data_IF_581098848830
#
_entry.id   IF_581098848830
#
_cell.length_a   1.000
_cell.length_b   1.000
_cell.length_c   1.000
_cell.angle_alpha   90.00
_cell.angle_beta   90.00
_cell.angle_gamma   90.00
#
_symmetry.space_group_name_H-M   'P 1'
#
loop_
_entity.id
_entity.type
_entity.pdbx_description
1 polymer ?
#
# COMPACT_ATOMS: atom_id res chain seq x y z
N UNK A 1 8.13 2.76 -8.42
CA UNK A 1 8.93 1.67 -9.94
C UNK A 1 10.19 2.27 -10.82
N UNK A 2 11.06 3.24 -9.70
CA UNK A 2 11.73 3.81 -10.48
C UNK A 2 11.96 5.09 -10.93
N UNK A 3 10.78 5.62 -10.74
CA UNK A 3 10.38 7.52 -11.28
C UNK A 3 10.16 7.91 -9.62
N UNK A 4 10.83 9.22 -9.83
CA UNK A 4 10.78 9.66 -8.31
C UNK A 4 9.52 10.41 -8.37
N UNK A 5 8.92 10.21 -7.08
CA UNK A 5 7.54 10.70 -6.82
C UNK A 5 7.83 12.09 -5.70
N UNK A 6 8.69 12.40 -4.80
CA UNK A 6 8.71 13.37 -3.59
C UNK A 6 10.17 13.21 -2.45
N UNK A 7 10.56 14.21 -2.02
CA UNK A 7 11.49 14.14 -0.91
C UNK A 7 10.28 13.73 0.49
N UNK A 8 10.46 12.46 1.24
CA UNK A 8 9.92 12.40 2.36
C UNK A 8 10.54 13.72 3.51
N UNK A 9 9.95 14.69 4.19
CA UNK A 9 9.79 15.16 4.87
C UNK A 9 11.10 14.47 6.63
N UNK A 10 12.00 15.37 6.67
CA UNK A 10 12.83 15.34 7.30
C UNK A 10 12.16 15.82 8.90
N UNK A 11 13.03 15.51 10.12
CA UNK A 11 12.51 16.38 11.48
C UNK A 11 11.51 15.53 12.29
N UNK A 12 11.63 14.14 12.35
CA UNK A 12 10.58 12.94 12.85
C UNK A 12 11.66 12.69 14.18
N UNK A 13 11.37 12.28 15.39
CA UNK A 13 11.59 12.25 16.57
C UNK A 13 12.35 10.94 16.59
N UNK A 14 14.04 10.59 16.78
CA UNK A 14 14.45 9.64 16.86
C UNK A 14 15.71 9.34 17.67
N UNK A 15 15.11 10.00 19.31
CA UNK A 15 16.35 10.04 20.46
C UNK A 15 17.16 8.62 20.43
N UNK A 16 16.71 7.67 20.14
CA UNK A 16 18.06 6.57 19.94
C UNK A 16 18.66 6.51 18.55
N UNK A 17 19.15 7.79 18.03
CA UNK A 17 19.80 7.94 17.08
C UNK A 17 20.65 8.98 17.27
N UNK A 18 19.52 10.24 18.16
CA UNK A 18 20.41 10.62 19.01
C UNK A 18 21.20 10.52 20.10
N UNK A 19 21.43 9.32 20.74
CA UNK A 19 21.86 8.90 21.39
C UNK A 19 23.52 8.18 21.31
N UNK A 20 22.96 7.72 20.20
CA UNK A 20 23.95 7.12 19.48
C UNK A 20 24.97 7.62 18.77
N UNK A 21 24.56 9.13 18.52
CA UNK A 21 25.25 10.10 17.47
C UNK A 21 25.33 11.09 18.02
N UNK A 22 25.65 11.81 19.29
CA UNK A 22 25.23 12.90 20.16
C UNK A 22 26.44 14.19 19.49
N UNK A 23 27.41 14.00 18.83
CA UNK A 23 28.55 14.92 18.18
C UNK A 23 27.36 15.62 16.87
N UNK A 24 26.27 14.49 16.33
CA UNK A 24 25.90 15.43 15.12
C UNK A 24 25.08 16.28 15.28
N UNK A 25 24.68 17.37 14.77
CA UNK A 25 23.99 17.71 14.86
C UNK A 25 22.50 17.30 14.28
N UNK A 26 21.60 17.77 15.48
CA UNK A 26 19.98 17.71 15.19
C UNK A 26 20.11 16.13 15.01
N UNK A 27 20.88 14.96 15.41
CA UNK A 27 20.63 13.64 15.15
C UNK A 27 19.37 13.25 15.93
N UNK A 28 18.78 13.39 17.10
CA UNK A 28 17.77 13.22 17.61
C UNK A 28 16.14 13.81 16.61
N UNK A 29 16.62 14.46 15.98
CA UNK A 29 15.18 14.75 14.68
C UNK A 29 15.90 14.10 13.52
N UNK A 30 16.55 13.22 13.40
CA UNK A 30 16.62 12.64 12.34
C UNK A 30 16.16 11.71 11.05
N UNK A 31 14.33 11.52 11.82
CA UNK A 31 13.64 11.04 11.28
C UNK A 31 12.88 11.98 10.21
N UNK A 32 12.42 10.54 9.05
CA UNK A 32 11.44 11.01 8.30
C UNK A 32 10.33 10.33 8.10
N UNK A 33 8.99 10.67 7.52
CA UNK A 33 8.35 10.21 7.50
C UNK A 33 7.19 10.82 6.48
N UNK A 34 6.24 9.83 5.68
CA UNK A 34 5.38 10.38 4.73
C UNK A 34 4.44 9.15 4.02
N UNK A 35 3.05 9.85 4.31
CA UNK A 35 2.20 8.83 3.63
C UNK A 35 2.11 8.86 2.00
N UNK A 36 2.22 8.10 1.24
CA UNK A 36 1.72 8.13 -0.12
C UNK A 36 0.89 6.78 -0.53
N UNK A 37 -0.18 7.68 -1.35
CA UNK A 37 -1.34 6.93 -1.96
C UNK A 37 -1.45 6.84 -3.00
N UNK A 38 -1.34 5.46 -2.78
CA UNK A 38 -0.56 4.09 -4.25
C UNK A 38 -1.97 4.25 -5.07
N UNK A 39 -2.84 4.38 -4.55
CA UNK A 39 -4.06 3.64 -5.30
C UNK A 39 -4.84 3.75 -6.43
N UNK A 40 -3.81 5.00 -7.55
CA UNK A 40 -3.68 5.24 -8.58
C UNK A 40 -2.63 5.06 -9.77
N UNK A 41 -2.04 4.13 -8.59
CA UNK A 41 -1.32 2.59 -9.97
C UNK A 41 -2.14 1.86 -10.65
N UNK A 42 -1.25 1.46 -11.60
CA UNK A 42 -1.90 0.13 -12.07
C UNK A 42 -1.89 -0.88 -11.62
N UNK A 43 -3.18 -2.26 -11.68
CA UNK A 43 -2.80 -2.87 -10.92
C UNK A 43 -1.30 -4.21 -11.29
N UNK A 44 -1.18 -4.59 -10.38
CA UNK A 44 -0.11 -5.31 -10.14
C UNK A 44 1.19 -4.90 -8.83
N UNK A 45 2.22 -5.97 -9.56
CA UNK A 45 3.36 -5.85 -8.20
C UNK A 45 3.95 -4.39 -8.59
N UNK A 46 4.52 -3.02 -7.64
CA UNK A 46 5.32 -2.48 -7.82
C UNK A 46 6.09 -2.14 -6.54
N UNK A 47 6.72 -1.29 -7.26
CA UNK A 47 8.33 -1.16 -6.02
C UNK A 47 8.71 0.14 -5.77
N UNK A 48 8.59 0.53 -4.26
CA UNK A 48 8.93 1.51 -3.66
C UNK A 48 10.49 1.50 -3.13
N UNK A 49 11.51 2.62 -3.91
CA UNK A 49 12.99 2.97 -3.19
C UNK A 49 12.64 4.04 -2.40
N UNK A 50 13.29 3.82 -1.19
CA UNK A 50 14.04 4.65 -0.43
C UNK A 50 15.50 5.00 -0.62
N UNK A 51 15.71 6.68 -1.20
CA UNK A 51 17.30 6.72 -1.12
C UNK A 51 17.30 7.96 -0.23
N UNK A 52 18.59 7.93 0.80
CA UNK A 52 19.35 8.25 1.58
C UNK A 52 20.55 8.85 0.60
N UNK A 53 20.69 10.50 0.69
CA UNK A 53 21.54 11.31 0.27
C UNK A 53 22.23 11.75 1.36
N UNK A 54 23.72 11.51 1.46
CA UNK A 54 25.19 12.37 2.11
C UNK A 54 25.14 13.92 1.60
N UNK A 55 26.12 14.82 2.49
CA UNK A 55 26.33 15.87 1.37
C UNK A 55 27.33 15.75 0.67
N UNK A 56 28.19 14.84 0.53
CA UNK A 56 28.99 14.79 -1.02
C UNK A 56 28.45 13.98 -2.21
N UNK A 57 26.58 14.14 -1.80
CA UNK A 57 26.06 13.45 -3.02
C UNK A 57 25.92 11.58 -2.95
N UNK A 58 27.03 10.77 -1.99
CA UNK A 58 26.84 9.63 -1.89
C UNK A 58 25.47 9.22 -1.59
N UNK A 59 24.95 8.09 -2.04
CA UNK A 59 23.75 7.63 -1.26
C UNK A 59 23.51 6.03 -1.42
N UNK A 60 22.40 5.50 -0.63
CA UNK A 60 22.53 4.56 -0.30
C UNK A 60 20.69 4.36 -0.67
N UNK A 61 20.58 2.94 -1.18
CA UNK A 61 18.94 2.69 -1.16
C UNK A 61 18.98 1.87 -0.22
N UNK A 62 17.21 1.71 -0.87
CA UNK A 62 16.61 -0.06 0.22
C UNK A 62 15.52 0.07 -0.39
N UNK A 63 14.56 -1.04 -0.59
CA UNK A 63 13.46 -1.15 -1.27
C UNK A 63 12.36 -2.07 -1.11
N UNK A 64 11.33 -1.90 -1.24
CA UNK A 64 10.07 -2.77 -0.52
C UNK A 64 9.22 -3.15 -2.00
N UNK A 65 8.31 -4.16 -1.97
CA UNK A 65 7.54 -4.37 -2.90
C UNK A 65 6.17 -4.57 -2.33
N UNK A 66 4.75 -4.04 -2.65
CA UNK A 66 4.21 -4.20 -2.59
C UNK A 66 2.89 -4.29 -4.04
N UNK A 67 1.48 -4.44 -3.49
CA UNK A 67 0.50 -4.84 -4.99
C UNK A 67 -0.31 -4.32 -4.55
N UNK A 68 -0.57 -3.76 -5.56
CA UNK A 68 -2.20 -2.87 -6.06
C UNK A 68 -2.92 -3.55 -6.76
N UNK A 69 -4.39 -4.43 -5.96
CA UNK A 69 -5.59 -3.86 -5.94
C UNK A 69 -6.86 -3.27 -7.26
N UNK A 70 -7.06 -3.13 -7.76
CA UNK A 70 -7.89 -2.17 -8.57
C UNK A 70 -8.94 -3.24 -9.36
N UNK A 71 -10.59 -2.29 -9.49
CA UNK A 71 -10.96 -2.97 -10.47
C UNK A 71 -10.89 -2.16 -11.68
N UNK A 72 -11.84 -2.13 -12.65
CA UNK A 72 -11.63 -1.84 -13.78
C UNK A 72 -11.85 -0.02 -13.68
N UNK A 73 -12.19 0.00 -12.96
CA UNK A 73 -12.87 1.54 -12.80
C UNK A 73 -12.08 1.89 -11.92
N UNK A 74 -11.94 3.27 -11.77
CA UNK A 74 -11.35 3.54 -10.63
C UNK A 74 -12.11 4.43 -9.72
N UNK A 75 -13.32 4.60 -9.76
CA UNK A 75 -14.19 4.93 -9.24
C UNK A 75 -15.63 4.32 -9.33
N UNK A 76 -16.08 3.35 -8.23
CA UNK A 76 -17.55 3.28 -8.85
C UNK A 76 -18.34 4.40 -8.00
N UNK A 77 -19.52 5.16 -9.06
CA UNK A 77 -20.15 6.01 -8.75
C UNK A 77 -21.21 5.68 -8.09
N UNK A 78 -22.23 6.25 -7.22
CA UNK A 78 -23.55 5.59 -6.61
C UNK A 78 -24.67 5.13 -7.27
N UNK A 79 -24.52 5.44 -8.67
CA UNK A 79 -25.78 5.01 -9.95
C UNK A 79 -25.13 3.13 -10.58
N UNK A 80 -23.73 3.15 -10.00
CA UNK A 80 -23.61 2.22 -10.86
C UNK A 80 -23.96 0.75 -9.92
N UNK A 81 -24.38 -0.48 -10.29
CA UNK A 81 -24.90 -1.49 -9.09
C UNK A 81 -23.58 -2.28 -8.85
N UNK A 82 -23.55 -2.55 -7.57
CA UNK A 82 -22.47 -3.56 -6.50
C UNK A 82 -23.51 -4.59 -6.03
N UNK A 83 -23.12 -5.49 -6.78
CA UNK A 83 -24.10 -6.97 -6.15
C UNK A 83 -23.48 -7.72 -5.99
N UNK A 84 -23.64 -8.77 -5.27
CA UNK A 84 -22.86 -10.18 -4.88
C UNK A 84 -23.74 -11.46 -5.57
N UNK A 85 -24.88 -11.07 -6.02
CA UNK A 85 -25.84 -11.87 -6.83
C UNK A 85 -26.26 -13.00 -5.66
N UNK A 86 -26.78 -14.00 -5.78
CA UNK A 86 -26.71 -15.32 -5.73
C UNK A 86 -25.28 -16.27 -5.83
N UNK A 87 -24.49 -15.19 -5.57
CA UNK A 87 -23.30 -16.16 -5.74
C UNK A 87 -22.78 -17.32 -4.52
N UNK A 88 -21.53 -17.85 -4.48
CA UNK A 88 -21.64 -18.61 -3.44
C UNK A 88 -20.05 -17.87 -2.69
N UNK A 89 -20.08 -17.88 -1.45
CA UNK A 89 -19.54 -17.17 -0.06
C UNK A 89 -18.54 -18.02 0.23
N UNK A 90 -17.89 -18.80 0.00
CA UNK A 90 -16.81 -19.84 0.54
C UNK A 90 -16.17 -19.17 1.13
N UNK A 91 -15.79 -19.83 2.51
CA UNK A 91 -14.61 -19.23 3.30
C UNK A 91 -14.17 -20.61 3.78
N UNK A 92 -12.26 -20.38 4.12
CA UNK A 92 -11.88 -20.94 4.49
C UNK A 92 -10.35 -20.34 5.33
N UNK A 93 -9.99 -21.17 6.33
CA UNK A 93 -9.50 -20.46 7.60
C UNK A 93 -10.15 -18.99 7.67
N UNK A 94 -8.53 -18.30 7.32
CA UNK A 94 -8.86 -16.75 7.36
C UNK A 94 -9.12 -15.53 6.09
N UNK A 95 -10.05 -16.96 5.21
CA UNK A 95 -10.27 -15.89 4.08
C UNK A 95 -12.05 -16.34 3.57
N UNK A 96 -12.10 -15.53 2.80
CA UNK A 96 -13.66 -15.49 2.45
C UNK A 96 -13.54 -15.14 1.04
N UNK A 97 -14.12 -15.89 -0.06
CA UNK A 97 -14.26 -15.46 -1.56
C UNK A 97 -15.34 -15.07 -1.70
N UNK A 98 -15.55 -14.21 -2.83
CA UNK A 98 -16.88 -13.47 -3.54
C UNK A 98 -16.69 -13.87 -4.85
N UNK A 99 -18.01 -15.18 -5.30
CA UNK A 99 -18.09 -15.86 -6.27
C UNK A 99 -18.64 -14.79 -7.89
N UNK A 100 -18.57 -14.18 -8.55
CA UNK A 100 -18.96 -13.59 -9.33
C UNK A 100 -19.91 -12.87 -9.19
N UNK A 101 -19.39 -12.00 -8.29
CA UNK A 101 -20.16 -10.65 -8.07
C UNK A 101 -19.40 -9.23 -9.42
N UNK A 102 -20.90 -8.52 -9.52
CA UNK A 102 -21.50 -7.71 -10.10
C UNK A 102 -20.64 -6.00 -9.69
N UNK A 103 -20.24 -6.40 -10.20
CA UNK A 103 -19.62 -4.41 -10.44
C UNK A 103 -18.99 -3.83 -11.36
N UNK A 104 -20.45 -2.33 -11.34
CA UNK A 104 -20.32 -1.69 -13.14
C UNK A 104 -20.40 -2.59 -14.29
N UNK A 105 -21.21 -3.19 -13.92
CA UNK A 105 -21.78 -4.26 -15.09
C UNK A 105 -20.74 -5.07 -15.20
N UNK A 106 -19.56 -5.24 -15.06
CA UNK A 106 -18.33 -6.55 -14.94
C UNK A 106 -18.51 -7.42 -13.59
N UNK A 107 -18.15 -8.52 -14.19
CA UNK A 107 -18.16 -9.65 -13.21
C UNK A 107 -16.52 -9.94 -12.77
N UNK A 108 -16.49 -10.01 -11.73
CA UNK A 108 -15.00 -10.50 -10.54
C UNK A 108 -15.31 -11.41 -9.42
N UNK A 109 -14.54 -12.27 -9.39
CA UNK A 109 -14.61 -13.09 -8.27
C UNK A 109 -13.50 -12.34 -7.35
N UNK A 110 -13.34 -12.20 -5.85
CA UNK A 110 -12.51 -11.53 -4.88
C UNK A 110 -12.10 -12.42 -3.90
N UNK A 111 -10.93 -12.23 -3.22
CA UNK A 111 -10.34 -13.17 -2.42
C UNK A 111 -10.56 -12.37 -0.85
N UNK A 112 -11.24 -12.12 -0.10
CA UNK A 112 -10.99 -11.41 1.14
C UNK A 112 -9.62 -12.68 2.05
N UNK A 113 -9.06 -11.49 2.81
CA UNK A 113 -8.17 -12.25 3.87
C UNK A 113 -8.13 -11.07 5.11
N UNK A 114 -8.41 -12.29 6.35
CA UNK A 114 -8.56 -11.44 7.62
C UNK A 114 -6.52 -10.59 7.99
N UNK A 115 -6.67 -9.09 8.16
CA UNK A 115 -5.08 -8.75 8.18
C UNK A 115 -5.35 -8.53 9.93
N UNK A 116 -4.28 -9.01 10.89
CA UNK A 116 -4.68 -8.39 12.21
C UNK A 116 -3.86 -7.08 12.34
N UNK A 117 -3.13 -6.80 11.57
CA UNK A 117 -2.70 -5.66 11.33
C UNK A 117 -3.57 -4.48 11.63
N UNK A 118 -4.70 -4.42 10.79
CA UNK A 118 -5.90 -3.40 10.35
C UNK A 118 -6.98 -4.35 10.87
N UNK A 119 -6.91 -5.30 11.87
CA UNK A 119 -8.19 -5.67 12.64
C UNK A 119 -9.37 -5.87 11.68
N UNK A 120 -9.23 -5.86 10.47
CA UNK A 120 -10.45 -6.42 9.52
C UNK A 120 -9.42 -7.28 8.14
N UNK A 121 -10.73 -7.66 7.19
CA UNK A 121 -11.01 -8.43 6.42
C UNK A 121 -10.33 -7.21 4.95
N UNK A 122 -9.45 -7.53 4.03
CA UNK A 122 -8.97 -6.99 2.86
C UNK A 122 -9.38 -7.65 1.87
N UNK A 123 -9.47 -7.40 0.78
CA UNK A 123 -9.58 -7.87 -0.61
C UNK A 123 -7.72 -8.04 -0.57
N UNK A 124 -7.86 -9.41 -1.27
CA UNK A 124 -6.00 -9.70 -1.52
C UNK A 124 -6.25 -10.36 -2.94
N UNK A 125 -7.18 -10.45 -3.47
CA UNK A 125 -7.47 -10.73 -5.30
C UNK A 125 -8.61 -10.45 -5.51
N UNK A 126 -8.52 -9.83 -7.02
CA UNK A 126 -9.54 -9.53 -7.61
C UNK A 126 -9.47 -10.15 -9.38
N UNK A 127 -10.07 -10.65 -9.69
CA UNK A 127 -9.47 -11.99 -10.55
C UNK A 127 -11.23 -11.81 -11.58
N UNK A 128 -11.20 -12.11 -13.08
CA UNK A 128 -12.46 -11.88 -13.68
C UNK A 128 -12.89 -13.40 -14.28
#
# INVERSE_FOLDING_TARGET
>A
DGEYAFDAPYGGSRTDVGAAFPDIADSANSGFSLAYGYANLSPGTHTITARAINREGVYQEDSATFEVLAFDEQFIFANQRVDLGEGSVPAAGDEITLEGVDIAGKRYDLTLKWRTATQGFEIIEVSR
#
